data_IF_351907872933
#
_entry.id   IF_351907872933
#
_cell.length_a   1.000
_cell.length_b   1.000
_cell.length_c   1.000
_cell.angle_alpha   90.00
_cell.angle_beta   90.00
_cell.angle_gamma   90.00
#
_symmetry.space_group_name_H-M   'P 1'
#
loop_
_entity.id
_entity.type
_entity.pdbx_description
1 polymer ?
#
# COMPACT_ATOMS: atom_id res chain seq x y z
N UNK A 1 -9.37 5.75 -7.89
CA UNK A 1 -9.97 5.58 -6.66
C UNK A 1 -10.36 6.69 -6.16
N UNK A 2 -11.15 7.94 -7.40
CA UNK A 2 -12.45 9.06 -7.26
C UNK A 2 -13.98 8.62 -7.46
N UNK A 3 -14.05 7.62 -7.91
CA UNK A 3 -15.35 6.69 -8.73
C UNK A 3 -16.22 6.21 -7.19
N UNK A 4 -16.22 7.59 -6.49
CA UNK A 4 -17.64 7.60 -5.22
C UNK A 4 -18.60 7.49 -5.30
N UNK A 5 -19.02 6.19 -5.24
CA UNK A 5 -20.72 6.16 -5.46
C UNK A 5 -21.53 7.10 -3.31
N UNK A 6 -22.91 7.61 -3.81
CA UNK A 6 -23.59 8.07 -2.88
C UNK A 6 -23.46 7.55 -1.68
N UNK A 7 -23.54 5.87 -1.48
CA UNK A 7 -23.52 5.13 -0.23
C UNK A 7 -23.57 6.03 1.36
N UNK A 8 -24.64 5.69 1.94
CA UNK A 8 -24.38 6.47 3.15
C UNK A 8 -23.60 5.75 4.18
N UNK A 9 -23.60 4.41 4.27
CA UNK A 9 -23.04 3.16 4.97
C UNK A 9 -21.63 3.42 4.90
N UNK A 10 -20.92 2.75 5.88
CA UNK A 10 -19.45 2.29 5.75
C UNK A 10 -18.79 3.76 5.40
N UNK A 11 -19.04 4.68 5.41
CA UNK A 11 -18.16 6.08 5.04
C UNK A 11 -16.60 6.09 5.50
N UNK A 12 -16.50 5.12 6.91
CA UNK A 12 -15.11 4.96 6.85
C UNK A 12 -13.87 4.54 6.00
N UNK A 13 -14.40 3.80 4.62
CA UNK A 13 -13.83 3.73 3.46
C UNK A 13 -13.29 4.59 2.66
N UNK A 14 -14.04 6.11 3.16
CA UNK A 14 -13.76 7.23 1.71
C UNK A 14 -12.41 8.21 2.78
N UNK A 15 -12.20 8.77 1.90
CA UNK A 15 -11.07 9.93 2.53
C UNK A 15 -10.75 10.37 1.75
N UNK A 16 -11.28 12.18 2.09
CA UNK A 16 -11.04 13.18 1.09
C UNK A 16 -11.97 12.70 -0.45
N UNK A 17 -13.30 12.42 0.01
CA UNK A 17 -14.10 12.15 -1.23
C UNK A 17 -13.28 10.78 -2.58
N UNK A 18 -12.38 10.17 -1.71
CA UNK A 18 -11.87 9.31 -2.63
C UNK A 18 -11.69 7.56 -1.63
N UNK A 19 -11.67 6.70 -2.58
CA UNK A 19 -11.16 5.61 -1.93
C UNK A 19 -10.22 5.24 -1.05
N UNK A 20 -10.29 5.14 0.11
CA UNK A 20 -9.03 5.36 1.11
C UNK A 20 -9.26 3.77 1.51
N UNK A 21 -9.69 2.85 1.41
CA UNK A 21 -9.84 1.34 1.80
C UNK A 21 -10.97 0.59 1.24
N UNK A 22 -10.08 -0.25 0.68
CA UNK A 22 -10.77 -1.47 -0.33
C UNK A 22 -10.44 -2.87 -0.21
N UNK A 23 -10.86 -3.30 -0.37
CA UNK A 23 -10.66 -5.40 -1.29
C UNK A 23 -10.86 -5.75 -2.33
N UNK A 24 -9.93 -6.33 -2.92
CA UNK A 24 -10.04 -6.65 -3.96
C UNK A 24 -9.91 -8.57 -4.05
N UNK A 25 -10.72 -8.82 -4.70
CA UNK A 25 -11.34 -10.63 -5.12
C UNK A 25 -10.66 -10.81 -6.57
N UNK A 26 -10.39 -12.00 -6.46
CA UNK A 26 -10.12 -12.48 -7.62
C UNK A 26 -9.53 -13.90 -7.53
N UNK A 27 -9.42 -14.60 -8.80
CA UNK A 27 -9.22 -16.17 -8.83
C UNK A 27 -7.98 -15.93 -8.53
N UNK A 28 -6.93 -17.13 -8.14
CA UNK A 28 -5.49 -17.49 -8.06
C UNK A 28 -5.07 -17.03 -9.39
N UNK A 29 -4.32 -16.57 -9.62
CA UNK A 29 -3.66 -16.47 -11.00
C UNK A 29 -4.42 -14.63 -11.59
N UNK A 30 -4.95 -14.10 -11.08
CA UNK A 30 -5.59 -13.21 -11.69
C UNK A 30 -4.87 -11.39 -11.57
N UNK A 31 -3.56 -11.86 -11.04
CA UNK A 31 -2.86 -10.75 -10.89
C UNK A 31 -2.82 -9.70 -9.49
N UNK A 32 -3.37 -10.17 -8.31
CA UNK A 32 -3.31 -9.34 -6.85
C UNK A 32 -2.18 -9.30 -6.67
N UNK A 33 -1.30 -10.13 -6.62
CA UNK A 33 -0.07 -9.61 -5.78
C UNK A 33 0.85 -8.88 -7.57
N UNK A 34 0.25 -9.12 -8.61
CA UNK A 34 1.27 -8.21 -10.10
C UNK A 34 0.66 -6.47 -9.33
N UNK A 35 -0.73 -6.54 -9.32
CA UNK A 35 -0.93 -4.99 -9.05
C UNK A 35 -0.50 -4.54 -7.82
N UNK A 36 0.08 -5.05 -6.74
CA UNK A 36 1.04 -4.76 -5.30
C UNK A 36 2.60 -4.24 -6.31
N UNK A 37 3.00 -5.25 -6.87
CA UNK A 37 3.82 -4.72 -7.63
C UNK A 37 4.36 -3.43 -8.17
N UNK A 38 3.38 -3.26 -9.21
CA UNK A 38 2.89 -2.33 -10.03
C UNK A 38 2.63 -1.08 -8.80
N UNK A 39 2.07 -0.98 -7.91
CA UNK A 39 2.25 0.22 -6.93
C UNK A 39 3.33 0.63 -6.56
N UNK A 40 4.35 -0.68 -6.24
CA UNK A 40 5.52 -0.32 -5.52
C UNK A 40 6.49 -0.26 -6.41
N UNK A 41 6.27 -0.32 -7.25
CA UNK A 41 7.72 -0.31 -8.46
C UNK A 41 7.94 1.53 -8.62
N UNK A 42 6.48 2.22 -8.25
CA UNK A 42 6.81 3.55 -8.01
C UNK A 42 7.91 4.11 -7.00
N UNK A 43 7.29 3.47 -5.64
CA UNK A 43 8.73 3.45 -4.98
C UNK A 43 10.22 2.86 -4.98
N UNK A 44 10.54 2.32 -5.44
CA UNK A 44 11.84 1.55 -6.20
C UNK A 44 12.18 2.41 -7.14
N UNK A 45 11.62 2.93 -8.24
CA UNK A 45 11.62 3.75 -9.00
C UNK A 45 12.22 4.89 -8.71
N UNK A 46 11.98 5.88 -7.60
CA UNK A 46 11.77 7.12 -6.92
C UNK A 46 13.01 7.11 -6.31
N UNK A 47 13.03 5.48 -5.28
CA UNK A 47 14.11 5.44 -4.16
C UNK A 47 15.13 4.73 -3.97
N UNK A 48 15.34 4.46 -6.09
CA UNK A 48 16.06 2.90 -5.98
C UNK A 48 16.34 1.79 -5.01
N UNK A 49 15.36 1.94 -4.18
CA UNK A 49 15.64 0.43 -2.98
C UNK A 49 15.39 -1.05 -3.48
N UNK A 50 16.08 -1.55 -3.12
CA UNK A 50 16.25 -3.19 -3.59
C UNK A 50 15.45 -3.82 -2.46
N UNK A 51 14.39 -3.00 -2.13
CA UNK A 51 13.57 -4.15 -1.47
C UNK A 51 12.91 -5.48 -1.92
N UNK A 52 12.74 -5.09 -3.37
CA UNK A 52 11.46 -6.06 -3.80
C UNK A 52 12.41 -6.92 -5.00
N UNK A 53 14.21 -6.34 -5.13
CA UNK A 53 14.55 -6.74 -6.40
C UNK A 53 15.05 -8.11 -6.48
N UNK A 54 14.79 -8.92 -5.16
CA UNK A 54 15.14 -10.61 -5.10
C UNK A 54 13.99 -11.11 -5.19
N UNK A 55 12.90 -10.14 -5.83
CA UNK A 55 11.52 -11.44 -5.71
C UNK A 55 10.76 -11.19 -7.45
N UNK A 56 11.69 -10.48 -8.23
CA UNK A 56 11.35 -10.32 -9.37
C UNK A 56 12.35 -10.21 -10.46
N UNK A 57 12.48 -10.96 -11.77
CA UNK A 57 12.84 -10.89 -12.71
C UNK A 57 12.04 -10.57 -14.39
N UNK A 58 11.40 -9.90 -14.03
CA UNK A 58 10.09 -9.71 -15.20
C UNK A 58 9.18 -8.61 -15.02
N UNK A 59 8.80 -7.89 -15.90
CA UNK A 59 8.05 -6.54 -15.49
C UNK A 59 7.37 -6.31 -16.80
N UNK A 60 7.09 -7.06 -17.58
CA UNK A 60 6.10 -7.09 -19.00
C UNK A 60 5.55 -8.71 -18.70
N UNK A 61 4.20 -8.31 -19.43
CA UNK A 61 3.45 -9.52 -19.39
C UNK A 61 3.75 -10.55 -20.77
N UNK A 62 3.87 -11.70 -19.75
CA UNK A 62 4.45 -12.91 -20.87
C UNK A 62 3.70 -13.22 -21.70
N UNK A 63 2.23 -12.51 -21.98
CA UNK A 63 1.71 -12.88 -23.15
C UNK A 63 1.65 -11.97 -23.80
N UNK A 64 2.41 -10.88 -23.60
CA UNK A 64 2.62 -9.58 -24.35
C UNK A 64 3.84 -9.54 -25.62
N UNK A 65 3.96 -9.35 -27.14
CA UNK A 65 4.80 -8.95 -27.47
C UNK A 65 5.72 -7.22 -27.26
N UNK A 66 4.76 -6.81 -25.93
CA UNK A 66 5.62 -5.69 -26.14
C UNK A 66 6.97 -5.53 -24.81
N UNK A 67 8.36 -5.19 -25.26
CA UNK A 67 9.27 -5.38 -24.49
C UNK A 67 8.88 -4.04 -23.32
N UNK A 68 8.63 -2.46 -23.47
CA UNK A 68 8.19 -1.99 -22.59
C UNK A 68 7.13 -1.76 -21.91
N UNK A 69 7.30 -1.83 -20.36
CA UNK A 69 5.82 -2.04 -19.59
C UNK A 69 5.85 0.05 -19.42
N UNK A 70 4.74 0.37 -19.43
CA UNK A 70 4.49 1.66 -18.95
C UNK A 70 3.43 1.56 -17.40
N UNK A 71 4.00 2.54 -16.92
CA UNK A 71 3.62 3.06 -15.51
C UNK A 71 3.05 4.09 -15.38
N UNK A 72 1.48 4.66 -15.18
CA UNK A 72 1.41 5.72 -15.19
C UNK A 72 0.44 5.74 -13.57
N UNK A 73 0.76 6.98 -12.82
CA UNK A 73 0.13 7.11 -11.44
C UNK A 73 -0.53 8.55 -11.72
N UNK A 74 -1.77 8.87 -11.01
CA UNK A 74 -2.62 9.97 -11.04
C UNK A 74 -2.39 10.29 -9.67
N UNK A 75 -2.31 11.52 -9.19
CA UNK A 75 -2.18 12.29 -7.27
C UNK A 75 -2.81 13.47 -7.75
N UNK A 76 -3.63 13.75 -6.70
CA UNK A 76 -4.57 15.03 -6.34
C UNK A 76 -3.70 15.45 -5.06
N UNK A 77 -3.28 16.65 -4.64
CA UNK A 77 -2.68 17.28 -4.31
C UNK A 77 -3.40 18.44 -4.25
N UNK A 78 -3.43 19.60 -2.75
CA UNK A 78 -3.18 20.88 -2.51
C UNK A 78 -5.33 20.85 -2.29
N UNK A 79 -5.92 19.90 -1.86
CA UNK A 79 -7.66 19.38 -1.86
C UNK A 79 -7.78 19.49 -3.44
N UNK A 80 -7.19 18.69 -3.31
CA UNK A 80 -7.39 18.38 -5.26
C UNK A 80 -7.22 19.29 -6.22
N UNK A 81 -6.93 20.87 -5.81
CA UNK A 81 -6.57 21.18 -6.95
C UNK A 81 -4.97 21.37 -8.30
N UNK A 82 -4.00 20.08 -7.13
CA UNK A 82 -3.07 20.45 -8.07
C UNK A 82 -3.19 18.46 -8.44
N UNK A 83 -3.97 18.58 -9.97
CA UNK A 83 -3.51 16.89 -10.33
C UNK A 83 -2.24 16.78 -11.05
N UNK A 84 -1.53 15.93 -10.52
CA UNK A 84 -0.31 15.55 -11.27
C UNK A 84 -0.37 13.93 -11.42
N UNK A 85 -0.05 13.93 -12.89
CA UNK A 85 0.44 13.07 -14.06
C UNK A 85 1.84 12.51 -13.96
N UNK A 86 2.14 11.83 -13.30
CA UNK A 86 3.55 11.00 -13.90
C UNK A 86 3.56 9.62 -14.12
N UNK A 87 4.41 9.48 -15.37
CA UNK A 87 4.30 8.45 -16.07
C UNK A 87 5.75 8.05 -16.48
N UNK A 88 6.20 6.89 -16.45
CA UNK A 88 7.05 6.32 -17.15
C UNK A 88 7.76 5.04 -17.77
N UNK A 89 8.50 4.82 -18.67
CA UNK A 89 8.24 3.44 -18.90
C UNK A 89 10.04 2.83 -18.74
N UNK A 90 9.26 1.42 -18.97
CA UNK A 90 11.00 0.64 -18.57
C UNK A 90 10.78 -0.50 -19.59
N UNK A 91 11.87 -1.01 -19.76
CA UNK A 91 12.32 -2.54 -20.46
C UNK A 91 12.49 -3.55 -19.57
N UNK A 92 13.14 -2.98 -18.31
CA UNK A 92 13.39 -4.02 -17.53
C UNK A 92 13.36 -3.30 -15.79
N UNK A 93 13.74 -4.16 -15.09
CA UNK A 93 13.95 -3.64 -13.34
C UNK A 93 14.25 -2.10 -13.34
N UNK A 94 15.14 -1.98 -13.93
CA UNK A 94 16.05 -0.77 -13.47
C UNK A 94 16.03 0.50 -14.36
N UNK A 95 15.95 -0.08 -16.08
CA UNK A 95 16.27 1.00 -16.97
C UNK A 95 14.88 1.98 -17.38
N UNK A 96 14.97 2.96 -17.77
CA UNK A 96 13.90 3.63 -17.95
C UNK A 96 14.15 4.02 -19.43
N UNK A 97 13.09 4.00 -20.03
CA UNK A 97 13.05 4.79 -21.65
C UNK A 97 12.61 5.79 -21.65
N UNK A 98 11.52 6.46 -20.86
CA UNK A 98 10.96 7.57 -20.77
C UNK A 98 10.23 7.72 -19.83
N UNK A 99 10.00 9.01 -19.27
CA UNK A 99 9.79 9.96 -18.13
C UNK A 99 8.42 11.06 -18.28
N UNK A 100 7.21 11.34 -17.67
CA UNK A 100 6.67 12.67 -18.26
C UNK A 100 6.10 13.10 -16.90
N UNK A 101 5.90 14.15 -16.71
CA UNK A 101 5.18 15.56 -15.68
C UNK A 101 4.33 15.76 -15.97
N UNK A 102 3.53 15.78 -15.66
CA UNK A 102 1.97 16.58 -16.19
C UNK A 102 1.59 16.70 -14.93
N UNK A 103 1.38 18.53 -15.00
CA UNK A 103 0.39 19.11 -13.49
C UNK A 103 -0.72 20.07 -14.21
N UNK A 104 -1.88 19.27 -13.79
CA UNK A 104 -3.02 20.07 -14.38
C UNK A 104 -3.16 20.48 -15.83
N UNK A 105 -2.85 18.90 -16.61
CA UNK A 105 -2.92 18.99 -17.93
C UNK A 105 -1.43 19.06 -18.90
N UNK A 106 -0.62 20.28 -18.21
CA UNK A 106 0.39 21.22 -18.52
C UNK A 106 1.12 19.89 -18.80
N UNK A 107 1.95 19.60 -19.57
CA UNK A 107 3.57 19.14 -19.59
C UNK A 107 4.50 19.79 -19.37
N UNK A 108 5.07 19.33 -17.66
CA UNK A 108 5.97 20.26 -16.83
C UNK A 108 7.59 19.75 -17.57
N UNK A 109 7.97 18.41 -17.87
CA UNK A 109 9.14 17.69 -18.89
C UNK A 109 8.08 17.22 -19.50
N UNK A 110 9.25 15.99 -20.02
CA UNK A 110 9.52 14.97 -20.88
C UNK A 110 10.66 14.54 -21.26
N UNK A 111 10.94 13.53 -20.26
CA UNK A 111 12.25 12.89 -20.99
C UNK A 111 12.83 11.83 -21.93
N UNK A 112 13.66 11.77 -22.51
CA UNK A 112 13.49 10.46 -23.44
C UNK A 112 15.05 9.70 -23.01
N UNK A 113 15.13 9.10 -22.08
CA UNK A 113 16.73 8.32 -21.73
C UNK A 113 17.74 7.69 -22.97
N UNK A 114 16.68 6.91 -23.78
CA UNK A 114 17.56 6.22 -25.12
C UNK A 114 18.57 7.55 -26.02
N UNK A 115 18.19 8.68 -25.57
CA UNK A 115 18.46 9.95 -26.57
C UNK A 115 19.20 11.11 -26.02
N UNK A 116 19.13 11.01 -24.26
CA UNK A 116 19.49 11.46 -23.51
C UNK A 116 19.35 13.22 -23.40
N UNK A 117 17.91 13.21 -23.88
CA UNK A 117 17.29 14.84 -23.63
C UNK A 117 15.94 14.71 -23.42
N UNK A 118 15.60 15.81 -23.05
CA UNK A 118 14.19 16.82 -22.65
C UNK A 118 13.73 16.77 -24.30
N UNK A 119 12.46 15.81 -24.56
CA UNK A 119 11.64 16.43 -25.66
C UNK A 119 10.95 17.45 -25.15
N UNK A 120 10.15 17.77 -24.22
CA UNK A 120 9.45 19.06 -23.36
C UNK A 120 9.87 19.14 -22.09
N UNK A 121 10.32 20.58 -21.81
CA UNK A 121 10.40 21.70 -20.63
C UNK A 121 9.31 22.76 -20.78
N UNK A 122 9.24 22.87 -19.06
CA UNK A 122 8.38 24.21 -18.91
C UNK A 122 9.41 24.78 -17.20
N UNK A 123 10.26 25.45 -17.72
CA UNK A 123 10.92 26.43 -17.36
C UNK A 123 10.09 27.08 -15.90
N UNK A 124 8.68 27.39 -16.01
CA UNK A 124 8.27 27.82 -15.23
C UNK A 124 8.25 27.59 -13.69
N UNK A 125 8.32 26.40 -13.59
CA UNK A 125 8.51 25.70 -12.63
C UNK A 125 9.82 25.72 -11.88
N UNK A 126 10.68 26.31 -12.34
CA UNK A 126 12.04 25.80 -11.94
C UNK A 126 12.89 27.24 -11.47
N UNK A 127 13.38 27.62 -10.76
CA UNK A 127 14.14 28.92 -10.18
C UNK A 127 15.62 28.72 -11.09
N UNK A 128 15.91 27.83 -11.60
CA UNK A 128 17.14 28.17 -12.24
C UNK A 128 17.01 27.39 -13.78
N UNK A 129 16.99 27.27 -14.92
CA UNK A 129 16.84 26.96 -16.17
C UNK A 129 18.18 25.43 -16.59
N UNK A 130 19.05 25.95 -15.80
CA UNK A 130 20.36 25.18 -15.74
C UNK A 130 20.41 23.64 -15.32
N UNK A 131 19.25 23.20 -14.67
CA UNK A 131 19.03 21.92 -13.94
C UNK A 131 18.73 21.22 -15.27
N UNK A 132 18.29 21.57 -16.65
CA UNK A 132 17.96 20.56 -17.10
C UNK A 132 19.06 19.77 -18.02
N UNK A 133 20.18 21.15 -18.30
CA UNK A 133 21.52 20.80 -18.56
C UNK A 133 22.56 19.95 -17.82
N UNK A 134 22.02 20.62 -16.50
CA UNK A 134 23.10 19.83 -15.12
C UNK A 134 22.77 18.37 -15.28
N UNK A 135 21.20 17.73 -15.20
CA UNK A 135 20.88 16.38 -15.11
C UNK A 135 21.30 16.02 -16.60
N UNK A 136 21.08 16.42 -17.91
CA UNK A 136 21.42 15.55 -18.70
C UNK A 136 22.91 15.00 -18.99
N UNK A 137 24.12 16.20 -18.26
CA UNK A 137 24.84 15.53 -18.08
C UNK A 137 25.39 14.18 -17.88
N UNK A 138 24.26 14.16 -16.83
CA UNK A 138 24.36 12.70 -15.96
C UNK A 138 23.40 11.69 -16.94
N UNK A 139 24.13 10.30 -17.00
CA UNK A 139 24.18 9.39 -18.49
C UNK A 139 23.45 8.13 -17.38
N UNK A 140 22.52 8.12 -16.18
CA UNK A 140 22.08 7.38 -15.67
C UNK A 140 21.08 6.83 -16.17
N UNK A 141 20.81 5.59 -16.72
CA UNK A 141 19.02 5.56 -17.23
C UNK A 141 17.90 5.00 -16.07
N UNK A 142 18.82 4.55 -15.13
CA UNK A 142 18.30 4.07 -13.54
C UNK A 142 17.38 5.45 -12.41
N UNK A 143 18.35 6.57 -13.10
CA UNK A 143 17.77 7.95 -12.93
C UNK A 143 17.17 8.76 -13.01
N UNK A 144 15.77 8.54 -12.25
CA UNK A 144 14.65 9.45 -12.59
C UNK A 144 15.01 10.79 -12.23
N UNK A 145 14.09 11.78 -13.30
CA UNK A 145 14.36 13.32 -12.83
C UNK A 145 13.68 13.78 -11.99
N UNK A 146 12.67 13.34 -11.54
CA UNK A 146 12.31 13.50 -10.16
C UNK A 146 12.80 13.40 -9.29
N UNK A 147 13.45 12.53 -9.44
CA UNK A 147 14.01 12.14 -7.49
C UNK A 147 15.98 12.89 -7.92
N UNK A 148 16.32 12.99 -8.93
CA UNK A 148 17.24 14.14 -8.89
C UNK A 148 16.76 15.29 -8.71
N UNK A 149 15.91 15.75 -9.15
CA UNK A 149 15.80 17.25 -8.62
C UNK A 149 15.48 17.08 -6.88
N UNK A 150 14.45 16.31 -6.65
CA UNK A 150 14.37 16.05 -5.07
C UNK A 150 15.67 16.01 -4.25
N UNK A 151 16.54 15.02 -4.83
CA UNK A 151 17.35 14.81 -3.95
C UNK A 151 18.82 15.66 -3.99
N UNK A 152 18.52 16.75 -4.81
CA UNK A 152 19.89 17.94 -5.34
C UNK A 152 18.85 18.72 -4.51
N UNK A 153 18.17 18.82 -4.02
CA UNK A 153 17.65 20.24 -3.72
C UNK A 153 16.74 21.55 -4.98
N UNK A 154 17.02 20.73 -5.53
CA UNK A 154 16.58 21.68 -7.04
C UNK A 154 14.90 21.91 -7.09
N UNK A 155 14.25 21.25 -5.74
CA UNK A 155 12.72 22.05 -5.93
C UNK A 155 12.59 22.48 -4.58
N UNK A 156 11.43 23.49 -3.97
CA UNK A 156 11.78 23.45 -2.88
C UNK A 156 10.08 21.98 -2.05
N UNK A 157 10.55 21.88 -0.56
CA UNK A 157 9.88 21.01 0.48
C UNK A 157 8.59 21.21 -0.29
N UNK A 158 7.95 22.06 -0.19
CA UNK A 158 6.42 22.16 -0.53
C UNK A 158 5.72 21.81 -1.62
N UNK A 159 6.82 21.60 -3.01
CA UNK A 159 6.53 21.19 -4.34
C UNK A 159 5.81 19.85 -4.38
N UNK A 160 4.65 20.13 -5.71
CA UNK A 160 4.69 18.76 -6.01
C UNK A 160 5.36 17.22 -5.88
N UNK A 161 6.79 17.91 -6.34
CA UNK A 161 7.43 16.44 -6.67
C UNK A 161 8.10 16.35 -5.66
N UNK A 162 8.36 17.19 -4.63
CA UNK A 162 8.51 16.56 -2.98
C UNK A 162 7.48 16.02 -2.25
N UNK A 163 6.35 16.22 -2.42
CA UNK A 163 5.25 15.43 -2.05
C UNK A 163 4.67 14.06 -2.34
N UNK A 164 5.08 13.79 -4.06
CA UNK A 164 5.18 12.97 -4.78
C UNK A 164 6.15 11.90 -3.96
N UNK A 165 7.42 12.40 -4.04
CA UNK A 165 8.56 11.81 -3.65
C UNK A 165 8.11 11.30 -2.01
N UNK A 166 7.80 11.83 -1.80
CA UNK A 166 7.45 11.60 0.40
C UNK A 166 6.38 10.69 0.10
N UNK A 167 5.17 10.56 -0.70
CA UNK A 167 4.22 9.94 -0.69
C UNK A 167 4.61 8.43 -1.53
N UNK A 168 5.69 8.26 -2.43
CA UNK A 168 6.20 7.18 -2.95
C UNK A 168 6.96 6.25 -2.15
N UNK A 169 7.73 7.21 -1.19
CA UNK A 169 8.73 6.38 -0.14
C UNK A 169 7.94 5.67 1.05
N UNK A 170 6.92 6.42 1.06
CA UNK A 170 5.66 5.87 2.42
C UNK A 170 5.25 4.19 1.84
N UNK A 171 5.33 4.02 0.51
CA UNK A 171 4.15 2.73 -0.04
C UNK A 171 4.69 1.62 0.99
N UNK A 172 4.10 0.71 1.32
CA UNK A 172 4.55 -0.44 1.69
C UNK A 172 3.24 -1.88 1.21
N UNK A 173 4.18 -2.46 1.06
CA UNK A 173 3.60 -4.27 0.53
C UNK A 173 4.11 -4.85 1.67
N UNK A 174 2.88 -5.34 1.90
CA UNK A 174 2.67 -6.56 3.32
C UNK A 174 2.05 -7.99 2.71
N UNK A 175 3.11 -9.27 2.55
CA UNK A 175 2.58 -9.94 2.02
C UNK A 175 1.91 -11.08 3.53
N UNK A 176 1.46 -12.12 2.69
CA UNK A 176 1.15 -12.76 4.14
C UNK A 176 2.19 -13.38 5.15
N UNK A 177 1.05 -13.40 6.78
CA UNK A 177 2.10 -12.90 7.56
C UNK A 177 2.65 -14.77 7.81
N UNK A 178 3.41 -15.44 8.09
CA UNK A 178 4.40 -16.65 8.36
C UNK A 178 3.75 -16.89 9.79
N UNK A 179 3.69 -18.20 10.21
CA UNK A 179 3.39 -18.17 11.74
C UNK A 179 4.95 -18.71 12.44
N UNK A 180 5.86 -18.49 11.04
CA UNK A 180 6.98 -18.54 12.11
C UNK A 180 7.19 -17.75 13.22
N UNK A 181 8.03 -18.08 15.13
CA UNK A 181 8.30 -17.42 15.10
C UNK A 181 8.88 -16.15 15.15
N UNK A 182 9.11 -14.98 15.78
CA UNK A 182 9.78 -14.46 15.51
C UNK A 182 10.98 -14.27 16.49
N UNK A 183 12.20 -13.83 15.69
CA UNK A 183 13.59 -13.15 16.97
C UNK A 183 13.45 -11.86 16.52
N UNK A 184 12.93 -11.07 17.06
CA UNK A 184 13.23 -9.81 17.58
C UNK A 184 14.51 -9.35 17.65
N UNK A 185 15.13 -8.53 16.36
CA UNK A 185 16.35 -7.41 16.85
C UNK A 185 16.57 -6.50 17.65
N UNK A 186 17.58 -6.12 18.38
CA UNK A 186 17.53 -5.62 19.38
C UNK A 186 16.82 -4.13 18.95
N UNK A 187 16.73 -3.33 17.53
CA UNK A 187 16.28 -2.63 17.21
C UNK A 187 14.64 -2.63 17.56
N UNK A 188 14.26 -3.76 16.90
CA UNK A 188 12.77 -3.97 17.15
C UNK A 188 12.24 -3.94 18.30
N UNK A 189 13.10 -5.38 19.43
CA UNK A 189 12.79 -4.59 20.53
C UNK A 189 12.62 -3.51 21.19
N UNK A 190 13.36 -2.43 21.01
CA UNK A 190 13.86 -0.72 21.45
C UNK A 190 12.23 -0.41 20.97
N UNK A 191 11.66 -0.57 19.15
CA UNK A 191 10.78 -0.08 19.03
C UNK A 191 9.25 -0.43 19.98
N UNK A 192 9.21 -1.68 19.82
CA UNK A 192 8.06 -2.71 20.47
C UNK A 192 8.19 -1.75 22.25
N UNK A 193 9.09 -1.71 23.13
CA UNK A 193 8.63 -1.19 24.10
C UNK A 193 8.28 0.20 24.12
N UNK A 194 8.99 1.31 23.25
CA UNK A 194 7.82 2.05 22.96
C UNK A 194 6.18 2.24 22.48
N UNK A 195 6.38 1.04 22.32
CA UNK A 195 4.74 0.27 21.32
C UNK A 195 4.13 -0.63 22.39
N UNK A 196 4.23 -0.42 23.60
CA UNK A 196 3.84 -1.86 24.05
C UNK A 196 2.04 -1.06 24.86
N UNK A 197 1.87 -0.69 24.93
CA UNK A 197 0.14 0.59 25.37
C UNK A 197 -0.43 0.00 23.92
N UNK A 198 0.11 0.53 22.65
CA UNK A 198 -0.23 0.01 21.82
C UNK A 198 -0.89 -1.16 21.09
N UNK A 199 0.51 -2.37 21.34
CA UNK A 199 0.27 -3.46 21.15
C UNK A 199 -0.80 -4.20 22.33
N UNK A 200 -0.63 -3.73 23.59
CA UNK A 200 -2.26 -3.73 24.59
C UNK A 200 -3.17 -3.96 23.67
N UNK A 201 -3.63 -2.38 23.03
CA UNK A 201 -4.96 -1.97 23.24
C UNK A 201 -5.02 -2.91 21.32
N UNK A 202 -4.46 -3.06 20.59
CA UNK A 202 -4.29 -4.10 19.31
C UNK A 202 -4.96 -5.28 19.85
N UNK A 203 -4.43 -6.09 20.84
CA UNK A 203 -4.50 -7.36 21.32
C UNK A 203 -6.09 -7.42 21.85
N UNK A 204 -5.98 -6.50 22.65
CA UNK A 204 -7.60 -6.03 23.91
C UNK A 204 -8.73 -5.95 22.46
N UNK A 205 -8.71 -5.02 21.70
CA UNK A 205 -9.84 -4.86 20.30
C UNK A 205 -9.56 -6.15 19.63
N UNK A 206 -8.52 -7.00 19.58
CA UNK A 206 -9.09 -8.16 19.08
C UNK A 206 -9.96 -9.57 19.76
N UNK A 207 -9.87 -9.06 20.83
CA UNK A 207 -10.25 -9.90 22.06
C UNK A 207 -9.84 -10.67 23.18
N UNK A 208 -8.75 -10.12 23.05
CA UNK A 208 -7.09 -10.84 24.05
C UNK A 208 -6.91 -9.72 25.29
N UNK A 209 -8.12 -10.52 26.50
CA UNK A 209 -7.89 -9.75 27.42
C UNK A 209 -6.61 -9.72 27.92
N UNK A 210 -5.61 -8.51 28.13
CA UNK A 210 -4.19 -8.80 29.01
C UNK A 210 -3.61 -7.30 29.16
N UNK A 211 -2.91 -7.57 30.04
CA UNK A 211 -2.46 -6.10 30.40
C UNK A 211 -0.57 -6.26 30.10
N UNK A 212 -0.20 -5.82 29.51
CA UNK A 212 1.51 -6.37 28.77
C UNK A 212 2.51 -5.26 29.87
N UNK A 213 3.81 -5.64 29.91
CA UNK A 213 5.24 -4.93 30.32
C UNK A 213 6.21 -5.23 29.42
N UNK A 214 7.26 -4.24 29.12
CA UNK A 214 8.21 -4.48 28.62
C UNK A 214 9.46 -4.62 30.27
N UNK A 215 10.10 -5.45 30.08
CA UNK A 215 11.14 -5.57 31.20
C UNK A 215 12.79 -5.59 30.47
N UNK A 216 13.85 -5.15 31.20
CA UNK A 216 14.65 -4.92 31.06
C UNK A 216 15.50 -5.78 32.04
N UNK A 217 16.28 -7.37 31.13
CA UNK A 217 16.65 -8.18 32.25
C UNK A 217 18.35 -7.70 32.34
N UNK A 218 18.58 -8.88 33.58
CA UNK A 218 20.30 -8.57 34.09
C UNK A 218 21.34 -8.19 32.91
N UNK A 219 21.22 -9.25 32.01
CA UNK A 219 22.03 -9.11 30.89
C UNK A 219 21.83 -7.99 29.84
N UNK A 220 20.98 -6.81 29.99
CA UNK A 220 20.79 -6.05 28.99
C UNK A 220 19.84 -6.17 28.15
N UNK A 221 19.31 -7.36 27.62
CA UNK A 221 18.34 -7.96 26.90
C UNK A 221 16.80 -7.47 27.59
N UNK A 222 15.88 -6.87 26.52
CA UNK A 222 14.23 -7.17 26.92
C UNK A 222 13.77 -7.77 26.47
N UNK A 223 12.17 -8.01 27.74
CA UNK A 223 11.71 -9.23 27.67
C UNK A 223 10.07 -8.70 27.39
N UNK A 224 8.89 -9.40 26.72
CA UNK A 224 7.73 -9.01 27.00
C UNK A 224 6.82 -9.61 27.97
N UNK A 225 6.26 -8.97 28.58
CA UNK A 225 5.31 -9.91 29.78
C UNK A 225 4.31 -9.41 29.78
N UNK A 226 3.12 -10.69 30.62
CA UNK A 226 1.95 -10.76 30.47
C UNK A 226 1.80 -9.98 32.08
N UNK A 227 0.99 -9.56 32.47
CA UNK A 227 0.99 -8.53 33.81
C UNK A 227 -0.17 -9.00 34.46
N UNK A 228 -0.04 -9.97 35.37
CA UNK A 228 -0.94 -10.42 36.08
C UNK A 228 -1.35 -9.52 37.67
N UNK A 229 -2.52 -10.00 37.83
CA UNK A 229 -2.43 -9.29 39.70
C UNK A 229 -1.18 -9.24 40.59
N UNK A 230 -0.81 -10.68 40.50
CA UNK A 230 0.47 -11.36 41.75
C UNK A 230 1.68 -11.64 40.97
N UNK A 231 1.68 -12.09 39.57
CA UNK A 231 2.75 -12.30 39.07
C UNK A 231 2.34 -11.20 37.33
N UNK A 232 3.84 -11.67 36.89
CA UNK A 232 4.63 -11.34 35.27
C UNK A 232 4.54 -12.59 35.09
N UNK A 233 4.37 -12.93 33.77
CA UNK A 233 5.00 -14.38 33.13
C UNK A 233 4.99 -13.56 31.50
N UNK A 234 6.41 -14.43 31.01
CA UNK A 234 6.93 -14.34 29.88
C UNK A 234 6.06 -14.49 28.45
N UNK A 235 5.84 -13.53 27.64
CA UNK A 235 4.52 -13.25 27.03
C UNK A 235 4.84 -14.53 25.76
N UNK A 236 6.09 -14.75 25.11
CA UNK A 236 5.95 -15.78 23.89
C UNK A 236 6.12 -16.82 24.59
N UNK A 237 6.66 -17.21 25.99
CA UNK A 237 6.34 -18.93 26.18
C UNK A 237 5.15 -18.99 26.68
N UNK A 238 4.20 -17.97 27.14
CA UNK A 238 2.82 -18.25 27.52
C UNK A 238 1.37 -18.01 26.71
N UNK A 239 1.95 -17.10 25.20
CA UNK A 239 0.85 -16.93 24.87
C UNK A 239 0.31 -18.27 23.61
N UNK A 240 -1.10 -17.94 23.36
CA UNK A 240 -1.49 -18.88 22.62
C UNK A 240 -1.01 -18.74 20.94
N UNK A 241 -1.17 -19.82 20.43
CA UNK A 241 -1.21 -19.72 18.90
C UNK A 241 -1.98 -18.71 17.88
N UNK A 242 -3.02 -18.42 18.82
CA UNK A 242 -3.29 -17.37 18.09
C UNK A 242 -3.04 -15.79 18.27
N UNK A 243 -2.62 -15.94 19.82
CA UNK A 243 -2.20 -14.89 20.02
C UNK A 243 -0.64 -14.24 19.50
N UNK A 244 0.16 -15.09 19.32
CA UNK A 244 1.50 -15.07 18.71
C UNK A 244 1.27 -14.58 17.25
N UNK A 245 0.26 -15.38 16.86
CA UNK A 245 -0.22 -14.69 15.18
C UNK A 245 -0.65 -13.32 15.01
N UNK A 246 -1.36 -13.09 16.13
CA UNK A 246 -1.88 -11.20 16.31
C UNK A 246 -0.62 -10.68 15.90
N UNK A 247 0.33 -11.24 18.00
CA UNK A 247 1.57 -10.51 17.63
C UNK A 247 2.76 -9.89 16.43
N UNK A 248 2.56 -11.45 15.65
CA UNK A 248 3.75 -11.01 14.85
C UNK A 248 3.26 -10.47 13.71
N UNK A 249 1.39 -10.50 13.10
CA UNK A 249 0.80 -9.47 12.49
C UNK A 249 1.21 -7.61 12.83
N UNK A 250 0.92 -7.67 14.61
CA UNK A 250 1.01 -6.29 14.78
C UNK A 250 2.83 -5.84 14.81
N UNK A 251 4.19 -6.96 15.20
CA UNK A 251 4.95 -5.93 15.00
C UNK A 251 5.81 -6.19 13.63
N UNK A 252 5.21 -7.25 12.17
CA UNK A 252 5.56 -6.92 11.07
C UNK A 252 5.16 -5.79 10.44
N UNK A 253 3.89 -5.45 11.02
CA UNK A 253 2.70 -4.92 9.97
C UNK A 253 2.37 -3.44 10.04
N UNK A 254 2.13 -3.47 11.56
CA UNK A 254 1.37 -2.50 12.02
C UNK A 254 2.47 -1.54 12.60
N UNK A 255 3.52 -2.23 13.27
CA UNK A 255 4.00 -1.11 14.28
C UNK A 255 5.25 -0.38 13.62
N UNK A 256 5.90 -1.36 12.10
CA UNK A 256 6.52 -0.22 11.28
C UNK A 256 5.83 0.91 10.27
N UNK A 257 4.78 0.63 10.20
CA UNK A 257 4.32 0.83 9.13
C UNK A 257 3.24 2.04 9.30
N UNK A 258 2.82 2.71 10.71
CA UNK A 258 1.69 3.92 11.23
C UNK A 258 2.12 4.99 10.21
N UNK A 259 2.79 5.06 9.13
CA UNK A 259 2.91 6.49 8.23
C UNK A 259 2.75 6.34 7.18
N UNK A 260 2.60 5.30 6.37
CA UNK A 260 2.33 4.60 5.47
C UNK A 260 1.20 5.22 4.70
N UNK A 261 1.52 5.87 3.07
CA UNK A 261 1.09 6.45 2.84
C UNK A 261 0.09 5.39 1.67
N UNK A 262 0.61 4.03 1.13
CA UNK A 262 -0.23 3.16 0.68
C UNK A 262 0.44 2.04 1.49
N UNK A 263 -0.90 0.83 1.93
CA UNK A 263 -0.78 -0.02 2.76
C UNK A 263 -1.31 -1.50 1.65
N UNK A 264 -0.75 -2.02 1.10
CA UNK A 264 -1.20 -3.34 0.46
C UNK A 264 -1.11 -4.72 1.09
N UNK A 265 -2.13 -5.46 1.96
CA UNK A 265 -2.15 -6.48 2.66
C UNK A 265 -2.33 -7.63 1.23
N UNK A 266 -1.68 -8.01 0.70
CA UNK A 266 -1.74 -9.33 -0.39
C UNK A 266 -1.98 -10.85 0.43
N UNK A 267 -3.38 -11.13 0.89
CA UNK A 267 -3.78 -12.45 1.07
C UNK A 267 -4.17 -12.42 2.69
N UNK A 268 -3.98 -11.35 2.90
CA UNK A 268 -3.84 -10.98 4.57
C UNK A 268 -5.08 -11.94 5.58
N UNK A 269 -5.60 -12.37 5.08
CA UNK A 269 -6.76 -13.18 6.01
C UNK A 269 -6.45 -15.01 6.18
N UNK A 270 -5.31 -15.36 5.24
CA UNK A 270 -4.93 -16.78 5.01
C UNK A 270 -4.56 -17.40 6.10
N UNK A 271 -4.24 -17.20 7.53
CA UNK A 271 -3.94 -17.57 8.55
C UNK A 271 -5.11 -16.96 10.18
N UNK A 272 -6.05 -16.17 9.28
CA UNK A 272 -6.67 -15.88 10.40
C UNK A 272 -8.68 -16.54 10.07
N UNK A 273 -9.03 -16.62 11.14
CA UNK A 273 -10.89 -16.96 11.23
C UNK A 273 -11.51 -15.56 10.27
N UNK A 274 -12.99 -15.78 10.07
CA UNK A 274 -13.27 -14.43 9.68
C UNK A 274 -13.99 -13.20 10.24
N UNK A 275 -13.96 -13.99 11.49
CA UNK A 275 -14.56 -13.02 12.42
C UNK A 275 -12.96 -12.06 13.00
N UNK A 276 -11.88 -12.76 12.99
CA UNK A 276 -11.07 -11.86 13.32
C UNK A 276 -10.37 -11.33 12.04
N UNK A 277 -10.31 -11.94 10.58
CA UNK A 277 -10.11 -11.11 9.64
C UNK A 277 -11.24 -9.52 9.90
N UNK A 278 -12.46 -9.72 9.87
CA UNK A 278 -13.20 -8.57 10.16
C UNK A 278 -12.86 -7.52 11.37
N UNK A 279 -12.31 -8.07 12.28
CA UNK A 279 -12.09 -7.09 13.41
C UNK A 279 -11.05 -6.65 12.60
N UNK A 280 -9.51 -7.38 12.09
CA UNK A 280 -8.23 -6.63 11.82
C UNK A 280 -8.38 -5.03 10.62
N UNK A 281 -9.89 -5.84 9.84
CA UNK A 281 -10.13 -4.36 8.79
C UNK A 281 -10.59 -3.22 9.72
N UNK A 282 -11.44 -3.40 10.53
CA UNK A 282 -12.22 -2.54 11.33
C UNK A 282 -10.89 -1.48 12.14
N UNK A 283 -10.19 -2.19 12.40
CA UNK A 283 -9.16 -1.78 13.61
C UNK A 283 -8.06 -1.06 12.43
N UNK A 284 -8.21 -1.40 11.68
CA UNK A 284 -6.99 -0.35 9.92
C UNK A 284 -8.07 0.47 10.03
N UNK A 285 -8.95 -0.01 9.59
CA UNK A 285 -9.77 1.83 9.30
C UNK A 285 -10.20 2.69 10.19
N UNK A 286 -9.93 2.49 11.52
CA UNK A 286 -9.86 3.33 12.67
C UNK A 286 -8.86 4.05 12.59
N UNK A 287 -7.86 3.09 12.59
CA UNK A 287 -6.61 3.74 12.97
C UNK A 287 -5.10 4.12 11.89
N UNK A 288 -5.54 3.27 10.62
CA UNK A 288 -5.06 4.62 9.32
C UNK A 288 -5.77 5.26 8.64
N UNK A 289 -6.75 6.24 8.84
CA UNK A 289 -7.53 6.65 8.35
C UNK A 289 -7.00 7.48 6.87
N UNK A 290 -5.90 8.55 6.97
CA UNK A 290 -5.22 8.77 6.23
C UNK A 290 -4.60 7.83 4.79
N UNK A 291 -4.40 6.86 5.07
CA UNK A 291 -3.53 5.97 4.06
C UNK A 291 -4.87 5.23 3.19
N UNK A 292 -3.98 5.33 2.02
CA UNK A 292 -4.90 4.29 1.61
C UNK A 292 -4.64 2.11 1.58
N UNK A 293 -5.61 2.01 1.94
CA UNK A 293 -5.07 0.93 2.45
C UNK A 293 -6.01 -0.56 1.54
N UNK A 294 -5.27 -1.67 0.53
CA UNK A 294 -5.59 -2.36 0.10
C UNK A 294 -5.57 -3.71 0.46
N UNK A 295 -6.77 -4.24 0.82
CA UNK A 295 -6.83 -5.91 1.03
C UNK A 295 -6.93 -6.75 -0.36
N UNK A 296 -5.91 -7.76 -0.37
CA UNK A 296 -6.45 -9.04 -1.41
C UNK A 296 -7.29 -9.80 -0.41
N UNK A 297 -8.48 -10.70 -1.10
CA UNK A 297 -8.70 -11.85 0.19
C UNK A 297 -9.19 -13.09 -0.88
N UNK A 298 -9.36 -14.58 -0.50
CA UNK A 298 -10.26 -15.21 -1.60
C UNK A 298 -11.44 -15.28 -1.04
N UNK A 299 -11.67 -15.14 0.72
CA UNK A 299 -12.70 -14.95 1.46
C UNK A 299 -14.12 -14.38 1.09
N UNK A 300 -15.26 -14.63 0.61
CA UNK A 300 -16.28 -13.83 0.16
C UNK A 300 -17.38 -13.81 1.20
N UNK A 301 -16.64 -14.89 2.26
CA UNK A 301 -17.30 -13.93 3.27
C UNK A 301 -17.22 -12.44 4.01
N UNK A 302 -15.90 -11.94 3.79
CA UNK A 302 -15.85 -10.61 4.05
C UNK A 302 -16.04 -10.00 2.74
N UNK A 303 -16.43 -10.21 1.85
CA UNK A 303 -17.74 -9.62 0.69
C UNK A 303 -19.10 -8.89 1.49
N UNK A 304 -19.19 -7.85 2.37
CA UNK A 304 -20.26 -7.62 3.35
C UNK A 304 -20.24 -6.02 3.40
N UNK A 305 -21.53 -5.59 3.16
CA UNK A 305 -21.94 -4.41 3.57
C UNK A 305 -21.47 -3.74 4.92
N UNK A 306 -21.48 -4.47 6.35
CA UNK A 306 -20.88 -3.88 7.02
C UNK A 306 -19.30 -3.78 7.27
N UNK A 307 -18.58 -4.23 6.30
CA UNK A 307 -17.14 -4.60 6.21
C UNK A 307 -16.92 -3.20 5.11
N UNK A 308 -17.45 -2.99 4.06
CA UNK A 308 -16.98 -2.20 3.11
C UNK A 308 -18.07 -2.43 2.25
N UNK A 309 -18.03 -1.00 1.47
CA UNK A 309 -18.90 -0.50 0.59
C UNK A 309 -19.22 -0.67 -0.69
N UNK A 310 -20.03 -1.29 -1.92
CA UNK A 310 -20.03 -1.72 -2.94
C UNK A 310 -19.11 -1.35 -4.14
N UNK A 311 -18.51 0.18 -3.72
CA UNK A 311 -17.85 0.78 -4.49
C UNK A 311 -16.55 0.62 -3.70
N UNK A 312 -16.07 0.35 -3.15
CA UNK A 312 -14.22 -0.24 -2.43
C UNK A 312 -14.34 -1.70 -2.38
N UNK A 313 -15.24 -2.48 -2.82
CA UNK A 313 -15.38 -3.76 -3.11
C UNK A 313 -14.68 -3.79 -4.40
N UNK A 314 -13.90 -4.37 -4.79
CA UNK A 314 -13.54 -4.98 -6.20
C UNK A 314 -13.44 -6.20 -6.91
N UNK A 315 -13.05 -6.43 -7.87
CA UNK A 315 -12.98 -8.38 -8.70
C UNK A 315 -12.06 -7.94 -9.53
N UNK A 316 -10.74 -8.31 -9.48
CA UNK A 316 -9.95 -8.65 -10.71
C UNK A 316 -9.84 -9.62 -11.45
N UNK A 317 -10.35 -9.38 -12.81
CA UNK A 317 -10.45 -10.60 -13.41
C UNK A 317 -9.35 -11.21 -13.56
N UNK A 318 -9.21 -12.20 -14.58
CA UNK A 318 -8.10 -12.61 -15.23
C UNK A 318 -7.40 -12.00 -16.76
N UNK A 319 -8.24 -10.79 -17.19
CA UNK A 319 -7.61 -10.24 -17.60
C UNK A 319 -6.93 -8.74 -17.62
N UNK A 320 -6.71 -8.91 -16.25
CA UNK A 320 -5.92 -7.86 -15.67
C UNK A 320 -7.18 -6.41 -15.45
N UNK A 321 -8.60 -6.28 -15.48
CA UNK A 321 -9.39 -5.70 -15.40
C UNK A 321 -9.97 -5.81 -13.89
N UNK A 322 -9.88 -4.38 -12.97
CA UNK A 322 -10.22 -4.15 -11.63
C UNK A 322 -11.41 -3.12 -12.08
N UNK A 323 -12.78 -4.29 -11.55
CA UNK A 323 -14.13 -3.57 -11.57
C UNK A 323 -14.59 -3.44 -10.25
N UNK A 324 -15.23 -2.60 -9.71
CA UNK A 324 -15.93 -2.17 -8.37
C UNK A 324 -17.40 -2.78 -8.82
N UNK A 325 -17.59 -3.76 -7.37
CA UNK A 325 -19.01 -4.60 -6.89
C UNK A 325 -20.26 -3.73 -8.38
N UNK A 326 -20.46 -2.28 -7.67
CA UNK A 326 -21.44 -1.70 -8.05
C UNK A 326 -21.28 -1.22 -9.21
N UNK A 327 -20.05 -1.57 -10.35
CA UNK A 327 -20.44 -1.62 -11.68
C UNK A 327 -19.92 -2.99 -12.48
N UNK A 328 -20.34 -4.19 -11.69
CA UNK A 328 -20.37 -5.66 -11.65
C UNK A 328 -21.27 -6.02 -12.53
N UNK A 329 -22.22 -5.35 -11.87
CA UNK A 329 -23.97 -5.43 -12.11
C UNK A 329 -24.82 -4.36 -12.51
N UNK A 330 -26.16 -4.87 -13.23
CA UNK A 330 -26.99 -4.04 -13.61
C UNK A 330 -28.05 -3.54 -12.10
N UNK A 331 -27.64 -4.41 -11.27
CA UNK A 331 -28.77 -4.46 -10.30
C UNK A 331 -28.07 -3.40 -8.76
N UNK A 332 -29.20 -2.40 -8.61
CA UNK A 332 -28.46 -0.96 -7.64
C UNK A 332 -28.60 -2.12 -6.48
N UNK A 333 -26.87 -2.42 -6.00
CA UNK A 333 -26.55 -2.86 -4.38
C UNK A 333 -26.91 -2.03 -3.24
N UNK A 334 -27.71 -2.48 -1.90
CA UNK A 334 -28.22 -1.80 -1.16
C UNK A 334 -27.40 -2.31 -0.18
N UNK A 335 -27.50 -2.08 1.05
CA UNK A 335 -27.29 -2.21 2.32
C UNK A 335 -27.50 -3.72 3.12
N UNK A 336 -28.61 -3.83 2.46
CA UNK A 336 -29.54 -5.21 3.28
C UNK A 336 -28.65 -6.64 2.41
N UNK A 337 -28.30 -5.99 1.19
CA UNK A 337 -27.79 -7.07 0.26
C UNK A 337 -26.91 -8.19 0.89
N UNK A 338 -26.80 -9.26 0.48
CA UNK A 338 -25.87 -10.17 0.85
C UNK A 338 -25.00 -10.95 -0.32
N UNK A 339 -23.79 -9.27 -0.54
CA UNK A 339 -22.82 -9.26 -1.89
C UNK A 339 -21.87 -10.52 -1.64
N UNK A 340 -21.99 -11.07 -0.97
CA UNK A 340 -21.00 -12.71 -0.76
C UNK A 340 -21.70 -13.93 -1.62
N UNK A 341 -23.36 -14.17 -1.25
CA UNK A 341 -23.97 -14.88 -1.69
C UNK A 341 -24.44 -14.42 -3.63
N UNK A 342 -24.34 -13.30 -3.76
CA UNK A 342 -25.01 -12.96 -4.87
C UNK A 342 -23.17 -12.61 -5.88
N UNK A 343 -22.24 -12.81 -5.13
CA UNK A 343 -20.75 -13.03 -6.08
C UNK A 343 -20.88 -14.62 -6.40
N UNK A 344 -20.91 -15.71 -4.84
CA UNK A 344 -21.57 -17.08 -5.57
C UNK A 344 -22.37 -17.46 -6.48
N UNK A 345 -23.54 -16.71 -6.45
CA UNK A 345 -24.70 -17.22 -7.14
C UNK A 345 -23.90 -16.60 -8.84
N UNK A 346 -23.29 -15.88 -9.07
CA UNK A 346 -22.63 -15.41 -10.25
C UNK A 346 -23.06 -13.96 -11.10
N UNK A 347 -23.64 -13.16 -9.90
CA UNK A 347 -24.34 -12.18 -9.84
C UNK A 347 -23.59 -10.94 -11.04
N UNK A 348 -22.18 -11.32 -10.58
CA UNK A 348 -21.09 -9.75 -11.05
C UNK A 348 -20.43 -10.69 -12.34
N UNK A 349 -20.23 -9.54 -13.21
CA UNK A 349 -19.63 -10.05 -14.26
C UNK A 349 -18.08 -10.12 -14.27
N UNK A 350 -17.02 -10.56 -14.31
CA UNK A 350 -15.80 -10.73 -13.84
C UNK A 350 -15.04 -10.06 -14.69
N UNK A 351 -15.68 -9.77 -16.12
CA UNK A 351 -14.50 -9.63 -17.13
C UNK A 351 -14.71 -8.53 -18.27
#
# INVERSE_FOLDING_TARGET
>A
FSDVNGYKFSQDCITNDLIGKMIIYGKNGSGKTNLSKALCDLKETLTMSNDMKSNHSFISNANSNNEITTFTYTFLFNNKKDKVVYEYQKTDLFNLTNEVLNINGKIIYSYDFNKNRFIEKSEDYFHNSDIFSIYQKNTNPSLPFVRWLVNNGAVEKSSVFNKMYEYAVKITQIFTPTTALIQLSRNELDELDRNVNDLEDFLNYMGIECKLSMEKLPDGSKELYFVFKNRKVAFLENASSGTLSLFNFYIRFLMPHKESSILYFDEFDAFFHFELSEKIIQYIKEKYKDSLVIFTTHNTNLMSNKIMRPDTLFILSTSGKLTPLCKATDRELREGHNLGKLYMNGEFDED
#
